data_IF_162400767104
#
_entry.id   IF_162400767104
#
_cell.length_a   1.000
_cell.length_b   1.000
_cell.length_c   1.000
_cell.angle_alpha   90.00
_cell.angle_beta   90.00
_cell.angle_gamma   90.00
#
_symmetry.space_group_name_H-M   'P 1'
#
loop_
_entity.id
_entity.type
_entity.pdbx_description
1 polymer ?
#
# COMPACT_ATOMS: atom_id res chain seq x y z
N UNK A 1 -19.26 12.01 18.63
CA UNK A 1 -19.57 11.15 18.33
C UNK A 1 -20.04 11.35 16.49
N UNK A 2 -21.40 12.26 16.56
CA UNK A 2 -21.76 12.89 14.80
C UNK A 2 -20.75 13.82 14.64
N UNK A 3 -20.00 14.43 15.14
CA UNK A 3 -18.76 15.11 14.40
C UNK A 3 -17.75 14.72 13.90
N UNK A 4 -17.56 13.59 14.37
CA UNK A 4 -16.42 11.89 14.06
C UNK A 4 -16.98 11.76 12.97
N UNK A 5 -18.17 11.16 12.44
CA UNK A 5 -18.91 10.42 11.56
C UNK A 5 -19.16 11.88 10.24
N UNK A 6 -19.02 12.87 10.69
CA UNK A 6 -19.18 14.02 9.76
C UNK A 6 -17.52 14.73 9.18
N UNK A 7 -16.92 14.03 9.97
CA UNK A 7 -15.37 15.07 9.56
C UNK A 7 -14.98 13.63 8.46
N UNK A 8 -15.02 12.03 9.01
CA UNK A 8 -15.07 11.36 7.85
C UNK A 8 -15.63 11.93 6.48
N UNK A 9 -17.07 11.79 6.36
CA UNK A 9 -17.28 11.95 5.24
C UNK A 9 -16.79 13.39 4.83
N UNK A 10 -16.51 14.41 5.67
CA UNK A 10 -16.14 15.50 4.95
C UNK A 10 -14.85 15.38 4.36
N UNK A 11 -13.89 14.75 5.27
CA UNK A 11 -12.53 14.02 4.81
C UNK A 11 -12.83 13.31 3.15
N UNK A 12 -13.36 12.30 2.86
CA UNK A 12 -13.75 11.78 2.34
C UNK A 12 -14.11 12.90 0.77
N UNK A 13 -15.08 13.84 0.89
CA UNK A 13 -15.56 14.77 -0.43
C UNK A 13 -14.08 16.00 -0.25
N UNK A 14 -13.84 15.53 0.38
CA UNK A 14 -11.87 16.72 0.21
C UNK A 14 -11.23 16.18 -0.69
N UNK A 15 -11.37 14.94 0.02
CA UNK A 15 -10.30 14.06 -0.67
C UNK A 15 -10.19 13.82 -2.40
N UNK A 16 -12.15 13.25 -2.44
CA UNK A 16 -12.12 13.50 -4.01
C UNK A 16 -12.13 14.48 -4.71
N UNK A 17 -12.38 15.70 -3.97
CA UNK A 17 -11.85 17.14 -4.74
C UNK A 17 -10.77 17.16 -4.99
N UNK A 18 -9.79 16.77 -4.37
CA UNK A 18 -8.14 17.24 -4.03
C UNK A 18 -7.80 15.82 -5.12
N UNK A 19 -8.62 15.10 -5.32
CA UNK A 19 -7.33 13.64 -6.10
C UNK A 19 -7.51 14.48 -7.58
N UNK A 20 -7.97 14.90 -8.45
CA UNK A 20 -7.28 15.40 -9.94
C UNK A 20 -6.27 16.78 -9.58
N UNK A 21 -5.62 16.99 -8.42
CA UNK A 21 -4.86 18.85 -8.67
C UNK A 21 -3.55 18.18 -8.14
N UNK A 22 -2.68 18.92 -8.86
CA UNK A 22 -1.47 18.58 -8.74
C UNK A 22 -0.89 19.17 -6.79
N UNK A 23 -1.33 19.73 -6.30
CA UNK A 23 -1.77 19.84 -5.13
C UNK A 23 -1.59 18.81 -4.14
N UNK A 24 -2.35 17.85 -4.38
CA UNK A 24 -2.59 16.32 -3.87
C UNK A 24 -1.06 15.51 -3.85
N UNK A 25 0.09 16.28 -4.86
CA UNK A 25 1.05 15.00 -5.05
C UNK A 25 2.21 16.52 -4.22
N UNK A 26 2.02 18.02 -4.23
CA UNK A 26 3.20 18.72 -3.91
C UNK A 26 2.52 18.52 -2.08
N UNK A 27 1.23 17.91 -1.46
CA UNK A 27 0.76 18.03 -0.49
C UNK A 27 1.91 16.76 -0.10
N UNK A 28 1.99 15.60 -0.92
CA UNK A 28 2.41 14.16 -0.11
C UNK A 28 3.79 14.95 -0.22
N UNK A 29 4.43 15.22 -1.15
CA UNK A 29 6.00 15.66 -1.35
C UNK A 29 6.57 16.94 0.05
N UNK A 30 5.27 17.44 0.33
CA UNK A 30 5.82 18.40 1.91
C UNK A 30 5.68 17.30 2.97
N UNK A 31 4.72 16.29 3.16
CA UNK A 31 4.02 16.01 4.62
C UNK A 31 5.71 14.96 4.74
N UNK A 32 6.55 14.32 3.75
CA UNK A 32 7.93 13.79 4.00
C UNK A 32 8.61 14.31 4.93
N UNK A 33 8.88 15.66 4.30
CA UNK A 33 9.81 16.72 5.46
C UNK A 33 9.07 16.76 6.93
N UNK A 34 8.02 17.21 6.42
CA UNK A 34 7.20 17.53 7.77
C UNK A 34 7.32 16.12 8.84
N UNK A 35 6.91 15.31 8.42
CA UNK A 35 6.76 13.97 9.19
C UNK A 35 8.39 13.53 9.91
N UNK A 36 9.25 13.85 8.73
CA UNK A 36 11.00 13.90 9.47
C UNK A 36 11.43 14.97 10.65
N UNK A 37 10.58 16.19 10.46
CA UNK A 37 11.00 17.16 11.08
C UNK A 37 10.33 17.02 12.34
N UNK A 38 9.16 16.70 12.36
CA UNK A 38 8.29 16.30 13.28
C UNK A 38 8.60 14.68 14.73
N UNK A 39 9.69 14.02 13.66
CA UNK A 39 9.80 12.49 14.25
C UNK A 39 11.26 12.69 15.10
N UNK A 40 11.75 14.17 14.06
CA UNK A 40 13.32 14.33 14.72
C UNK A 40 13.15 15.39 16.36
N UNK A 41 12.08 16.35 15.99
CA UNK A 41 11.86 17.06 17.44
C UNK A 41 10.41 16.39 18.57
N UNK A 42 9.98 15.06 17.94
CA UNK A 42 10.05 14.49 18.98
C UNK A 42 10.82 13.27 19.40
N UNK A 43 11.95 12.59 18.27
CA UNK A 43 12.93 11.92 19.21
C UNK A 43 13.51 13.18 20.15
N UNK A 44 13.99 14.50 20.00
CA UNK A 44 14.76 15.14 21.22
C UNK A 44 14.10 14.93 22.35
N UNK A 45 12.74 15.61 22.36
CA UNK A 45 11.59 15.43 23.46
C UNK A 45 11.91 14.46 24.01
N UNK A 46 11.38 13.24 23.71
CA UNK A 46 11.55 11.82 24.33
C UNK A 46 12.79 11.20 24.76
N UNK A 47 13.88 11.82 23.65
CA UNK A 47 15.60 11.27 24.34
C UNK A 47 15.39 12.05 25.72
N UNK A 48 15.36 13.71 25.77
CA UNK A 48 15.37 13.81 26.86
C UNK A 48 14.98 14.30 28.38
N UNK A 49 13.63 12.93 28.13
CA UNK A 49 12.81 12.35 29.12
C UNK A 49 12.89 11.57 29.92
N UNK A 50 13.87 11.44 30.84
CA UNK A 50 14.61 10.57 31.84
C UNK A 50 13.13 9.48 31.98
N UNK A 51 11.88 9.70 32.82
CA UNK A 51 10.92 9.22 32.97
C UNK A 51 10.17 8.42 31.84
N UNK A 52 9.90 9.00 30.84
CA UNK A 52 9.82 8.19 29.60
C UNK A 52 10.87 7.22 28.81
N UNK A 53 12.17 7.24 28.75
CA UNK A 53 13.15 6.43 28.43
C UNK A 53 13.10 5.31 29.50
N UNK A 54 13.36 4.92 30.52
CA UNK A 54 13.10 4.51 31.61
C UNK A 54 11.82 3.44 31.67
N UNK A 55 10.68 4.27 30.66
CA UNK A 55 9.36 3.52 30.72
C UNK A 55 9.50 2.90 29.65
N UNK A 56 10.47 3.11 28.42
CA UNK A 56 10.33 2.85 27.22
C UNK A 56 10.65 1.47 26.71
N UNK A 57 11.20 0.57 27.14
CA UNK A 57 11.67 -0.56 27.39
C UNK A 57 9.95 -1.65 27.84
N UNK A 58 9.24 -1.11 29.07
CA UNK A 58 8.47 -1.88 29.08
C UNK A 58 7.37 -1.48 28.51
N UNK A 59 7.30 -0.46 28.07
CA UNK A 59 6.24 0.01 26.82
C UNK A 59 6.60 -0.56 25.40
N UNK A 60 7.60 -0.71 24.94
CA UNK A 60 7.90 -1.34 23.60
C UNK A 60 7.91 -2.45 23.50
N UNK A 61 8.31 -3.46 24.61
CA UNK A 61 7.75 -4.98 24.89
C UNK A 61 6.73 -4.96 25.14
N UNK A 62 5.78 -4.20 25.77
CA UNK A 62 4.39 -4.82 25.60
C UNK A 62 3.83 -4.21 23.95
N UNK A 63 4.48 -3.46 23.26
CA UNK A 63 3.69 -2.96 22.09
C UNK A 63 4.27 -4.20 20.84
N UNK A 64 5.90 -4.91 21.15
CA UNK A 64 6.27 -6.24 20.43
C UNK A 64 5.27 -7.37 20.54
N UNK A 65 5.18 -7.45 21.97
CA UNK A 65 4.22 -8.74 22.40
C UNK A 65 2.41 -8.11 21.60
N UNK A 66 2.37 -7.26 21.33
CA UNK A 66 0.17 -6.59 21.18
C UNK A 66 1.24 -7.06 19.46
N UNK A 67 1.52 -6.50 18.60
CA UNK A 67 2.23 -6.32 17.61
C UNK A 67 1.94 -7.97 16.78
N UNK A 68 3.22 -9.12 17.57
CA UNK A 68 3.14 -10.31 17.56
C UNK A 68 1.53 -11.14 17.66
N UNK A 69 1.06 -10.64 18.98
CA UNK A 69 -0.28 -11.39 19.04
C UNK A 69 -1.27 -10.79 18.18
N UNK A 70 -1.12 -9.43 17.56
CA UNK A 70 -2.50 -9.15 16.56
C UNK A 70 -1.93 -9.95 15.02
N UNK A 71 -0.44 -10.21 14.58
CA UNK A 71 -0.18 -10.68 13.36
C UNK A 71 -0.58 -12.12 13.57
N UNK A 72 -0.29 -12.99 14.51
CA UNK A 72 -0.57 -14.03 14.82
C UNK A 72 -2.38 -14.04 14.55
N UNK A 73 -3.23 -12.91 15.30
CA UNK A 73 -4.52 -13.65 15.67
C UNK A 73 -4.66 -13.43 14.30
N UNK A 74 -4.24 -12.48 13.36
CA UNK A 74 -4.68 -12.03 11.65
C UNK A 74 -4.75 -13.49 10.91
N UNK A 75 -3.31 -13.94 11.09
CA UNK A 75 -3.36 -15.32 10.54
C UNK A 75 -3.64 -16.31 10.60
N UNK A 76 -4.04 -16.55 12.21
CA UNK A 76 -5.25 -17.36 12.75
C UNK A 76 -6.36 -17.38 12.09
N UNK A 77 -7.00 -16.30 12.21
CA UNK A 77 -7.96 -15.77 11.50
C UNK A 77 -7.94 -16.09 10.05
N UNK A 78 -7.28 -15.87 9.22
CA UNK A 78 -7.30 -16.21 7.61
C UNK A 78 -7.35 -17.31 7.61
N UNK A 79 -6.22 -18.48 8.78
CA UNK A 79 -6.61 -20.16 8.58
C UNK A 79 -7.78 -20.33 9.09
N UNK A 80 -8.20 -19.86 9.81
CA UNK A 80 -9.40 -20.53 10.56
C UNK A 80 -10.49 -20.39 9.26
N UNK A 81 -10.77 -19.08 8.57
CA UNK A 81 -11.50 -19.63 7.58
C UNK A 81 -10.84 -20.08 6.34
N UNK A 82 -10.12 -20.03 6.12
CA UNK A 82 -9.36 -21.17 4.70
C UNK A 82 -9.87 -22.73 5.14
N UNK A 83 -9.47 -22.87 6.52
CA UNK A 83 -10.01 -24.05 7.35
C UNK A 83 -11.69 -24.45 7.71
N UNK A 84 -11.73 -23.55 7.71
CA UNK A 84 -13.58 -23.61 7.57
C UNK A 84 -14.28 -23.46 6.11
N UNK A 85 -13.83 -22.73 5.41
CA UNK A 85 -14.30 -22.29 3.60
C UNK A 85 -12.82 -23.83 3.36
N UNK A 86 -13.25 -24.75 3.36
CA UNK A 86 -12.06 -25.39 2.56
C UNK A 86 -12.76 -25.53 1.41
N UNK A 87 -11.91 -24.41 0.15
CA UNK A 87 -11.69 -24.72 -1.72
C UNK A 87 -10.78 -25.22 -1.66
N UNK A 88 -10.72 -26.56 -2.45
CA UNK A 88 -9.41 -26.65 -3.04
C UNK A 88 -8.94 -25.37 -3.85
N UNK A 89 -7.46 -25.65 -4.25
CA UNK A 89 -6.58 -24.98 -5.13
C UNK A 89 -6.77 -25.75 -6.08
N UNK A 90 -7.57 -25.19 -7.16
CA UNK A 90 -6.84 -25.14 -8.82
C UNK A 90 -7.87 -24.60 -9.53
N UNK A 91 -7.50 -23.63 -10.26
CA UNK A 91 -7.24 -23.64 -11.70
C UNK A 91 -5.85 -23.04 -12.26
N UNK A 92 -4.65 -23.95 -12.13
CA UNK A 92 -4.19 -24.02 -13.52
C UNK A 92 -4.36 -23.27 -14.97
N UNK A 93 -5.35 -22.17 -14.98
CA UNK A 93 -6.26 -22.29 -16.34
C UNK A 93 -5.75 -20.85 -16.59
N UNK A 94 -4.60 -20.13 -16.09
CA UNK A 94 -3.78 -19.27 -17.08
C UNK A 94 -2.49 -19.27 -17.58
N UNK A 95 -1.92 -20.76 -18.22
CA UNK A 95 -0.85 -20.78 -19.41
C UNK A 95 -1.46 -22.21 -19.42
N UNK A 96 -1.25 -22.06 -21.35
CA UNK A 96 -0.93 -21.22 -22.10
C UNK A 96 -2.19 -20.71 -23.51
N UNK A 97 -1.80 -19.61 -23.52
CA UNK A 97 -2.49 -19.25 -24.80
C UNK A 97 -1.23 -18.91 -25.54
N UNK A 98 -0.60 -19.98 -26.37
CA UNK A 98 0.58 -19.71 -27.50
C UNK A 98 -0.17 -18.75 -28.19
N UNK A 99 0.50 -17.67 -28.71
CA UNK A 99 -0.04 -17.02 -30.11
C UNK A 99 -1.65 -16.06 -29.87
N UNK A 100 -1.32 -15.35 -29.11
CA UNK A 100 -2.08 -13.76 -29.26
C UNK A 100 -1.58 -12.25 -29.24
N UNK A 101 0.15 -12.21 -29.58
CA UNK A 101 0.45 -10.88 -29.24
C UNK A 101 2.12 -10.98 -30.20
N UNK A 102 2.11 -11.46 -31.01
CA UNK A 102 3.35 -11.98 -32.42
C UNK A 102 2.99 -11.05 -33.33
N UNK A 103 1.63 -10.64 -33.62
CA UNK A 103 2.10 -10.05 -35.23
C UNK A 103 1.37 -8.57 -34.67
N UNK A 104 2.06 -7.45 -34.42
CA UNK A 104 1.77 -5.83 -34.77
C UNK A 104 3.05 -5.60 -34.76
N UNK A 105 4.17 -5.89 -35.12
CA UNK A 105 5.83 -5.27 -35.17
C UNK A 105 5.54 -4.50 -36.80
N UNK A 106 5.93 -3.30 -36.37
CA UNK A 106 6.23 -2.12 -37.21
C UNK A 106 5.68 -1.95 -38.87
N UNK A 107 5.11 -1.11 -39.10
CA UNK A 107 5.29 -0.14 -40.64
C UNK A 107 6.41 0.26 -40.90
N UNK A 108 7.00 -0.20 -41.70
CA UNK A 108 8.31 0.00 -42.40
C UNK A 108 8.83 -0.59 -43.72
N UNK A 109 8.43 0.09 -44.89
CA UNK A 109 9.38 0.64 -45.90
C UNK A 109 10.39 -1.18 -47.00
N UNK A 110 9.92 -0.63 -48.06
CA UNK A 110 10.44 -0.44 -48.85
C UNK A 110 10.90 -2.12 -49.78
N UNK A 111 10.70 -2.50 -50.78
CA UNK A 111 11.61 -3.64 -51.71
C UNK A 111 10.29 -4.08 -52.95
N UNK A 112 10.07 -2.95 -53.82
CA UNK A 112 10.78 -3.13 -55.46
C UNK A 112 11.21 -4.64 -54.84
N UNK A 113 10.78 -5.17 -56.86
CA UNK A 113 11.15 -6.19 -57.70
C UNK A 113 9.09 -6.72 -57.69
N UNK A 114 8.67 -7.08 -58.80
CA UNK A 114 9.09 -7.06 -60.09
C UNK A 114 8.78 -8.75 -60.90
N UNK A 115 8.45 -8.70 -62.08
CA UNK A 115 8.13 -10.01 -62.89
C UNK A 115 7.01 -10.09 -62.59
N UNK A 116 5.95 -10.81 -63.54
CA UNK A 116 5.54 -11.57 -64.62
C UNK A 116 5.44 -13.40 -64.29
N UNK A 117 4.50 -13.46 -64.15
CA UNK A 117 4.23 -14.13 -65.70
C UNK A 117 2.60 -14.63 -65.01
#
# INVERSE_FOLDING_TARGET
MFIAMGLMLLGIAVGLLLRGRPLAAKLTRCVTPAIMLLLFALGISVGGNSTLMAALPRLGGAAIALTVGAVAGSLACVLCIRRFFRQPPEPDALTPTPDAGGQAGAPSASGREGSQA
#
